data_IF_955482186944
#
_entry.id   IF_955482186944
#
_cell.length_a   1.000
_cell.length_b   1.000
_cell.length_c   1.000
_cell.angle_alpha   90.00
_cell.angle_beta   90.00
_cell.angle_gamma   90.00
#
_symmetry.space_group_name_H-M   'P 1'
#
loop_
_entity.id
_entity.type
_entity.pdbx_description
1 polymer ?
#
# COMPACT_ATOMS: atom_id res chain seq x y z
N UNK A 1 -14.82 11.16 5.91
CA UNK A 1 -15.71 10.65 4.83
C UNK A 1 -16.85 9.90 5.26
N UNK A 2 -17.41 9.67 6.41
CA UNK A 2 -18.65 8.94 6.95
C UNK A 2 -20.04 9.04 6.00
N UNK A 3 -20.00 10.69 5.53
CA UNK A 3 -21.07 11.04 4.79
C UNK A 3 -21.36 11.06 3.35
N UNK A 4 -20.37 11.11 2.50
CA UNK A 4 -19.75 10.44 1.29
C UNK A 4 -18.92 10.01 0.89
N UNK A 5 -19.15 8.95 0.68
CA UNK A 5 -17.71 8.08 0.92
C UNK A 5 -17.73 7.62 -0.78
N UNK A 6 -18.36 8.27 -1.92
CA UNK A 6 -17.87 8.35 -3.43
C UNK A 6 -17.42 9.50 -3.61
N UNK A 7 -17.43 10.67 -2.58
CA UNK A 7 -16.24 11.56 -3.22
C UNK A 7 -15.23 12.17 -2.22
N UNK A 8 -14.21 10.86 -2.79
CA UNK A 8 -12.56 9.93 -2.93
C UNK A 8 -11.73 10.61 -4.02
N UNK A 9 -10.64 12.08 -3.40
CA UNK A 9 -10.31 12.62 -4.43
C UNK A 9 -8.86 11.53 -4.08
N UNK A 10 -8.53 10.89 -5.47
CA UNK A 10 -7.03 10.28 -5.48
C UNK A 10 -5.72 11.48 -5.14
N UNK A 11 -5.94 12.42 -5.13
CA UNK A 11 -5.02 13.26 -5.27
C UNK A 11 -4.46 13.99 -6.57
N UNK A 12 -3.38 14.48 -6.45
CA UNK A 12 -2.11 14.95 -7.80
C UNK A 12 -1.02 13.63 -8.34
N UNK A 13 -0.74 13.95 -9.40
CA UNK A 13 0.55 13.68 -9.78
C UNK A 13 1.42 14.32 -10.69
N UNK A 14 2.74 13.84 -10.44
CA UNK A 14 3.98 14.68 -11.15
C UNK A 14 4.69 13.22 -12.33
N UNK A 15 5.13 13.87 -13.35
CA UNK A 15 6.18 13.30 -14.32
C UNK A 15 7.20 12.92 -13.31
N UNK A 16 7.65 11.95 -13.59
CA UNK A 16 9.51 11.96 -13.48
C UNK A 16 10.16 12.84 -13.95
N UNK A 17 11.38 13.38 -12.41
CA UNK A 17 11.81 14.58 -12.66
C UNK A 17 13.19 14.21 -13.88
N UNK A 18 13.73 12.70 -13.93
CA UNK A 18 14.52 12.16 -14.52
C UNK A 18 14.23 11.67 -15.48
N UNK A 19 15.18 10.99 -16.75
CA UNK A 19 14.75 10.33 -17.75
C UNK A 19 14.44 8.58 -17.62
N UNK A 20 15.07 8.12 -16.43
CA UNK A 20 15.68 6.64 -16.14
C UNK A 20 14.80 6.93 -14.55
N UNK A 21 13.76 8.02 -14.42
CA UNK A 21 13.16 8.09 -12.44
C UNK A 21 11.64 7.91 -12.57
N UNK A 22 11.17 7.94 -11.53
CA UNK A 22 9.82 7.76 -10.92
C UNK A 22 9.60 9.34 -10.35
N UNK A 23 8.40 9.32 -11.28
CA UNK A 23 7.61 10.56 -10.08
C UNK A 23 6.37 9.81 -9.29
N UNK A 24 6.65 9.91 -7.91
CA UNK A 24 5.59 9.51 -6.81
C UNK A 24 4.81 10.36 -6.17
N UNK A 25 3.80 10.20 -5.84
CA UNK A 25 2.76 11.21 -5.15
C UNK A 25 1.49 10.02 -4.26
N UNK A 26 1.49 10.74 -2.95
CA UNK A 26 0.52 9.89 -2.24
C UNK A 26 -0.16 10.87 -1.47
N UNK A 27 -1.27 9.94 -1.23
CA UNK A 27 -2.48 11.12 -0.02
C UNK A 27 -3.10 9.90 0.47
N UNK A 28 -2.62 10.33 2.14
CA UNK A 28 -3.63 9.19 3.40
C UNK A 28 -4.96 10.20 3.43
N UNK A 29 -5.58 9.19 3.62
CA UNK A 29 -7.22 9.27 3.37
C UNK A 29 -7.72 8.68 4.48
N UNK A 30 -8.08 9.55 5.27
CA UNK A 30 -8.43 8.96 6.58
C UNK A 30 -7.50 8.02 7.61
N UNK A 31 -7.80 7.21 7.91
CA UNK A 31 -7.07 6.13 8.85
C UNK A 31 -6.82 4.73 8.23
N UNK A 32 -8.13 4.44 7.38
CA UNK A 32 -7.74 3.15 6.80
C UNK A 32 -6.92 2.80 5.24
N UNK A 33 -7.05 4.31 4.83
CA UNK A 33 -6.57 4.40 3.24
C UNK A 33 -5.24 5.03 2.61
N UNK A 34 -4.39 4.40 1.81
CA UNK A 34 -3.52 5.47 0.69
C UNK A 34 -3.23 5.32 -0.37
N UNK A 35 -3.26 6.39 -0.86
CA UNK A 35 -3.56 6.33 -2.52
C UNK A 35 -1.96 6.53 -3.28
N UNK A 36 -1.64 6.15 -3.85
CA UNK A 36 -0.44 6.31 -4.42
C UNK A 36 -0.56 6.77 -6.32
N UNK A 37 0.21 7.48 -6.81
CA UNK A 37 0.09 7.85 -7.63
C UNK A 37 1.92 7.78 -8.41
N UNK A 38 2.13 6.84 -9.34
CA UNK A 38 3.46 6.58 -9.65
C UNK A 38 3.63 6.45 -11.35
N UNK A 39 4.65 7.57 -11.81
CA UNK A 39 4.73 7.58 -12.95
C UNK A 39 5.90 7.13 -13.48
N UNK A 40 6.11 6.64 -14.55
CA UNK A 40 7.32 6.65 -15.40
C UNK A 40 7.50 7.24 -16.46
N UNK A 41 8.60 7.28 -17.31
CA UNK A 41 8.72 7.68 -18.84
C UNK A 41 8.58 6.37 -19.95
N UNK A 42 7.74 6.27 -20.18
CA UNK A 42 7.59 5.14 -21.13
C UNK A 42 9.08 4.87 -22.49
N UNK A 43 9.25 6.12 -22.51
CA UNK A 43 10.45 5.87 -23.84
C UNK A 43 11.73 5.04 -23.03
N UNK A 44 11.89 4.55 -21.75
CA UNK A 44 12.55 4.31 -20.76
C UNK A 44 12.42 2.90 -20.88
N UNK A 45 12.88 1.94 -20.92
CA UNK A 45 12.44 0.70 -20.86
C UNK A 45 12.86 -0.19 -19.31
N UNK A 46 13.65 0.33 -18.68
CA UNK A 46 13.81 -0.40 -17.28
C UNK A 46 13.76 0.30 -16.07
N UNK A 47 12.29 1.65 -16.59
CA UNK A 47 11.05 1.90 -16.09
C UNK A 47 10.08 0.86 -16.20
N UNK A 48 8.61 0.84 -15.13
CA UNK A 48 7.92 0.68 -14.77
C UNK A 48 6.82 0.57 -13.58
N UNK A 49 6.06 2.09 -13.65
CA UNK A 49 5.17 2.71 -12.73
C UNK A 49 4.18 0.85 -12.37
N UNK A 50 3.48 0.40 -12.81
CA UNK A 50 3.06 -0.54 -12.59
C UNK A 50 3.66 -1.63 -11.57
N UNK A 51 4.64 -2.28 -11.89
CA UNK A 51 5.51 -3.08 -10.72
C UNK A 51 6.45 -2.06 -10.05
N UNK A 52 6.59 -1.09 -9.89
CA UNK A 52 7.10 -0.23 -8.51
C UNK A 52 5.58 0.24 -8.14
N UNK A 53 4.87 0.44 -8.26
CA UNK A 53 3.54 0.35 -7.42
C UNK A 53 3.25 -0.70 -7.03
N UNK A 54 3.56 -1.49 -7.41
CA UNK A 54 3.43 -3.37 -7.06
C UNK A 54 4.66 -3.72 -5.54
N UNK A 55 5.32 -2.67 -6.13
CA UNK A 55 6.61 -2.97 -4.91
C UNK A 55 6.29 -2.39 -3.58
N UNK A 56 6.03 -1.06 -4.10
CA UNK A 56 5.10 -0.12 -2.48
C UNK A 56 4.30 -1.13 -1.87
N UNK A 57 3.04 -1.54 -2.88
CA UNK A 57 2.21 -2.22 -1.87
C UNK A 57 2.82 -3.67 -1.07
N UNK A 58 4.21 -4.18 -1.62
CA UNK A 58 4.49 -5.32 -0.89
C UNK A 58 4.96 -4.56 0.06
N UNK A 59 5.67 -3.88 -0.03
CA UNK A 59 6.60 -3.17 1.22
C UNK A 59 6.06 -2.68 2.43
N UNK A 60 5.14 -2.17 2.17
CA UNK A 60 3.87 -1.78 3.01
C UNK A 60 3.20 -3.12 3.86
N UNK A 61 3.26 -3.82 3.16
CA UNK A 61 2.79 -5.52 4.19
C UNK A 61 3.53 -5.66 4.98
N UNK A 62 4.75 -5.77 4.17
CA UNK A 62 5.63 -6.08 4.91
C UNK A 62 6.17 -5.50 6.20
N UNK A 63 6.35 -4.05 5.93
CA UNK A 63 5.89 -2.98 7.21
C UNK A 63 5.34 -3.72 8.52
N UNK A 64 3.81 -3.60 7.58
CA UNK A 64 2.65 -4.11 8.32
C UNK A 64 3.08 -5.53 9.33
N UNK A 65 3.70 -6.23 8.99
CA UNK A 65 4.13 -7.57 9.69
C UNK A 65 4.92 -7.81 10.32
N UNK A 66 5.66 -6.79 10.06
CA UNK A 66 7.07 -6.54 11.45
C UNK A 66 6.94 -5.40 12.37
N UNK A 67 5.76 -4.62 12.18
CA UNK A 67 5.22 -3.11 13.20
C UNK A 67 3.98 -4.19 14.36
N UNK A 68 3.30 -5.22 13.50
CA UNK A 68 2.07 -5.83 14.06
C UNK A 68 2.75 -6.53 14.93
N UNK A 69 2.79 -6.71 16.46
CA UNK A 69 2.54 -7.48 17.60
C UNK A 69 2.20 -9.24 17.08
N UNK A 70 2.93 -9.93 17.10
CA UNK A 70 2.61 -11.60 16.49
C UNK A 70 1.43 -12.06 17.37
N UNK A 71 0.34 -12.28 17.46
CA UNK A 71 -0.74 -12.90 17.92
C UNK A 71 -0.42 -14.03 18.88
N UNK A 72 -0.32 -14.02 20.16
CA UNK A 72 -0.07 -15.32 20.62
C UNK A 72 -0.97 -16.22 20.33
N UNK A 73 -0.73 -17.08 19.49
CA UNK A 73 -1.70 -18.60 19.48
C UNK A 73 -2.12 -18.85 20.99
N UNK A 74 -3.02 -18.47 21.57
CA UNK A 74 -3.37 -19.44 22.95
C UNK A 74 -3.20 -21.02 22.72
N UNK A 75 -2.62 -21.88 23.66
CA UNK A 75 -2.73 -23.26 23.43
C UNK A 75 -3.98 -23.62 23.81
N UNK A 76 -4.67 -22.85 24.33
CA UNK A 76 -5.95 -23.54 25.07
C UNK A 76 -7.38 -23.96 24.45
N UNK A 77 -7.65 -24.27 23.70
CA UNK A 77 -8.99 -24.34 22.63
C UNK A 77 -9.38 -25.62 22.38
N UNK A 78 -8.21 -27.00 22.46
CA UNK A 78 -8.65 -28.40 22.06
C UNK A 78 -8.67 -29.13 23.73
N UNK A 79 -9.19 -28.47 24.64
CA UNK A 79 -9.65 -29.63 25.60
C UNK A 79 -10.68 -29.96 26.32
N UNK A 80 -11.69 -29.51 25.86
CA UNK A 80 -13.27 -29.51 26.09
C UNK A 80 -14.07 -30.15 25.00
N UNK A 81 -13.64 -31.36 24.51
CA UNK A 81 -14.86 -32.02 23.70
C UNK A 81 -14.49 -33.43 23.85
N UNK A 82 -14.01 -33.68 24.83
CA UNK A 82 -14.09 -35.53 25.61
C UNK A 82 -14.66 -35.43 26.90
N UNK A 83 -15.85 -34.88 27.03
CA UNK A 83 -16.77 -35.56 27.97
C UNK A 83 -18.50 -35.66 27.59
#
# INVERSE_FOLDING_TARGET
MKNHPDFISLGGGFSPVADDGYGVSYIIIGEDMINYHVSCKHSFSETDSHWFGAQISRALLDLLSVLTPAKTKNPQAQDKKRQ
#
